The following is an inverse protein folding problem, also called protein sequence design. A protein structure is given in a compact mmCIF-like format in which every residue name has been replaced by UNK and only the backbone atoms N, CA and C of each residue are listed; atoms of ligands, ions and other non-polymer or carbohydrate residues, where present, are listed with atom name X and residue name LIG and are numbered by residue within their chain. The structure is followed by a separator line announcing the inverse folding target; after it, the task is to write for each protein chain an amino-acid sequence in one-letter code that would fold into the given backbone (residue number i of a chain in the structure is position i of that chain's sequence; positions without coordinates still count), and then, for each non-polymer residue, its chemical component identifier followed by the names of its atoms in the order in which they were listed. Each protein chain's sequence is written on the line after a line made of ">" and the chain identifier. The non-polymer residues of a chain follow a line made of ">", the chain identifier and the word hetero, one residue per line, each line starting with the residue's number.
data_IF_429552599327
#
_entry.id   IF_429552599327
#
_cell.length_a   1.000
_cell.length_b   1.000
_cell.length_c   1.000
_cell.angle_alpha   90.00
_cell.angle_beta   90.00
_cell.angle_gamma   90.00
#
_symmetry.space_group_name_H-M   'P 1'
#
loop_
_entity.id
_entity.type
_entity.pdbx_description
1 polymer ?
#
# COMPACT_ATOMS: atom_id res chain seq x y z
N UNK A 1 -7.31 -51.31 -1.29
CA UNK A 1 -7.65 -49.82 -2.70
C UNK A 1 -8.12 -48.62 -2.00
N UNK A 2 -8.96 -49.07 -1.53
CA UNK A 2 -10.34 -47.79 -0.95
C UNK A 2 -9.41 -46.61 0.10
N UNK A 3 -8.47 -46.97 0.95
CA UNK A 3 -7.93 -46.15 1.31
C UNK A 3 -7.11 -45.12 0.57
N UNK A 4 -6.68 -45.22 -0.27
CA UNK A 4 -5.48 -44.09 -0.97
C UNK A 4 -6.63 -43.52 -1.75
N UNK A 5 -7.23 -43.99 -2.12
CA UNK A 5 -8.66 -43.24 -2.65
C UNK A 5 -9.05 -41.99 -1.69
N UNK A 6 -9.78 -42.05 -1.27
CA UNK A 6 -9.95 -41.13 0.20
C UNK A 6 -9.09 -40.21 0.52
N UNK A 7 -7.81 -40.61 1.01
CA UNK A 7 -6.33 -40.14 0.97
C UNK A 7 -6.26 -38.48 -0.12
N UNK A 8 -6.44 -39.46 -1.55
CA UNK A 8 -5.90 -38.23 -2.13
C UNK A 8 -7.16 -37.39 -2.82
N UNK A 9 -9.05 -37.65 -2.55
CA UNK A 9 -9.46 -36.62 -2.57
C UNK A 9 -9.77 -35.90 -1.66
N UNK A 10 -9.36 -35.87 0.17
CA UNK A 10 -9.66 -35.06 0.74
C UNK A 10 -7.76 -34.40 0.85
N UNK A 11 -6.85 -34.46 0.27
CA UNK A 11 -5.86 -33.44 -0.23
C UNK A 11 -6.32 -32.71 -1.20
N UNK A 12 -7.07 -33.07 -2.41
CA UNK A 12 -7.91 -32.11 -3.16
C UNK A 12 -8.76 -31.10 -2.97
N UNK A 13 -9.55 -31.58 -2.14
CA UNK A 13 -10.45 -30.65 -0.93
C UNK A 13 -9.84 -29.72 -0.41
N UNK A 14 -8.57 -30.33 0.63
CA UNK A 14 -8.04 -29.36 1.75
C UNK A 14 -7.41 -28.15 0.64
N UNK A 15 -6.75 -28.30 -0.56
CA UNK A 15 -6.19 -27.57 -1.84
C UNK A 15 -7.35 -26.68 -1.86
N UNK A 16 -8.15 -27.09 -2.64
CA UNK A 16 -9.40 -26.45 -3.16
C UNK A 16 -9.78 -25.42 -2.06
N UNK A 17 -9.82 -25.29 -0.93
CA UNK A 17 -10.34 -24.69 0.44
C UNK A 17 -9.39 -23.34 0.55
N UNK A 18 -7.99 -23.81 0.44
CA UNK A 18 -7.05 -23.17 0.48
C UNK A 18 -7.11 -22.12 -0.55
N UNK A 19 -7.43 -22.74 -1.67
CA UNK A 19 -7.48 -21.50 -3.01
C UNK A 19 -8.29 -20.82 -3.25
N UNK A 20 -9.82 -21.14 -2.53
CA UNK A 20 -11.32 -20.18 -1.93
C UNK A 20 -10.41 -18.94 -0.77
N UNK A 21 -9.93 -19.80 -0.22
CA UNK A 21 -9.76 -18.98 1.17
C UNK A 21 -8.39 -17.86 0.46
N UNK A 22 -7.74 -17.79 -0.12
CA UNK A 22 -6.91 -16.83 -1.39
C UNK A 22 -7.90 -16.00 -1.90
N UNK A 23 -8.44 -16.40 -2.53
CA UNK A 23 -9.45 -16.17 -3.82
C UNK A 23 -10.27 -14.93 -3.06
N UNK A 24 -10.73 -15.72 -1.78
CA UNK A 24 -11.69 -14.39 -0.90
C UNK A 24 -10.72 -13.37 0.02
N UNK A 25 -9.74 -13.72 -0.01
CA UNK A 25 -8.80 -12.84 1.06
C UNK A 25 -8.10 -11.58 0.00
N UNK A 26 -7.56 -12.62 -1.16
CA UNK A 26 -6.94 -11.29 -2.51
C UNK A 26 -8.53 -10.47 -2.83
N UNK A 27 -10.12 -10.92 -2.98
CA UNK A 27 -10.62 -10.49 -2.86
C UNK A 27 -11.24 -8.74 -1.81
N UNK A 28 -10.78 -9.38 -1.06
CA UNK A 28 -11.31 -8.51 0.30
C UNK A 28 -10.05 -7.20 0.51
N UNK A 29 -8.81 -7.66 -0.54
CA UNK A 29 -7.23 -6.77 -0.46
C UNK A 29 -8.02 -5.63 -1.42
N UNK A 30 -8.07 -6.21 -2.82
CA UNK A 30 -8.54 -5.58 -3.78
C UNK A 30 -9.22 -4.57 -3.52
N UNK A 31 -10.59 -5.16 -2.85
CA UNK A 31 -11.46 -3.98 -2.67
C UNK A 31 -11.49 -2.74 -1.20
N UNK A 32 -10.79 -3.34 -0.61
CA UNK A 32 -10.11 -2.54 0.32
C UNK A 32 -8.94 -1.83 -0.28
N UNK A 33 -7.71 -1.99 -0.86
CA UNK A 33 -7.11 -1.18 -2.12
C UNK A 33 -7.81 -0.52 -2.89
N UNK A 34 -9.00 -0.38 -3.47
CA UNK A 34 -9.92 0.20 -4.32
C UNK A 34 -10.84 1.17 -3.39
N UNK A 35 -11.19 1.00 -2.42
CA UNK A 35 -11.61 2.09 -1.33
C UNK A 35 -10.79 3.11 -0.23
N UNK A 36 -9.66 2.81 -0.59
CA UNK A 36 -8.90 3.27 0.53
C UNK A 36 -7.94 4.20 -0.28
N UNK A 37 -8.08 5.73 -0.56
CA UNK A 37 -6.99 6.36 -0.36
C UNK A 37 -6.77 6.32 1.26
N UNK A 38 -5.60 6.68 2.03
CA UNK A 38 -5.03 7.04 2.86
C UNK A 38 -5.48 8.29 3.68
N UNK A 39 -6.74 8.49 3.85
CA UNK A 39 -7.49 9.55 4.22
C UNK A 39 -6.80 10.41 4.94
N UNK A 40 -6.39 9.74 6.62
CA UNK A 40 -5.69 10.21 7.32
C UNK A 40 -3.57 10.40 6.77
N UNK A 41 -3.10 9.87 5.67
CA UNK A 41 -1.32 10.55 5.23
C UNK A 41 -2.22 11.71 4.55
N UNK A 42 -2.89 11.59 3.92
CA UNK A 42 -3.37 13.18 3.26
C UNK A 42 -3.87 14.14 3.75
N UNK A 43 -4.83 13.59 4.58
CA UNK A 43 -5.13 15.13 5.64
C UNK A 43 -3.89 15.51 6.35
N UNK A 44 -3.35 14.93 6.70
CA UNK A 44 -1.92 15.46 8.27
C UNK A 44 -0.93 15.42 6.72
N UNK A 45 -0.55 15.15 5.83
CA UNK A 45 0.07 15.68 4.74
C UNK A 45 -0.16 16.77 4.11
N UNK A 46 -1.51 17.24 3.85
CA UNK A 46 -2.02 18.49 3.53
C UNK A 46 -2.21 19.79 4.30
N UNK A 47 -2.29 19.29 5.14
CA UNK A 47 -2.29 20.18 6.40
C UNK A 47 -0.72 20.16 7.08
N UNK A 48 0.13 19.50 6.79
CA UNK A 48 1.48 20.04 6.88
C UNK A 48 1.55 20.90 6.05
N UNK A 49 1.38 20.69 4.83
CA UNK A 49 2.14 21.78 3.25
C UNK A 49 1.55 23.08 3.95
N UNK A 50 -0.24 22.94 3.75
CA UNK A 50 -0.57 24.16 4.50
C UNK A 50 0.07 25.26 5.52
N UNK A 51 0.19 24.63 6.69
CA UNK A 51 0.96 25.13 7.67
C UNK A 51 1.85 25.59 7.38
N UNK A 52 3.40 25.00 6.67
CA UNK A 52 4.64 25.01 6.20
C UNK A 52 4.18 26.28 5.56
N UNK A 53 3.62 26.31 4.54
CA UNK A 53 3.76 26.89 3.37
C UNK A 53 2.82 28.59 3.57
N UNK A 54 2.31 28.74 4.72
CA UNK A 54 1.69 29.29 5.37
C UNK A 54 2.82 30.54 6.33
N UNK A 55 3.87 29.59 7.22
CA UNK A 55 4.67 29.85 7.59
C UNK A 55 6.08 31.17 6.70
N UNK A 56 6.42 29.71 5.55
CA UNK A 56 7.13 30.13 4.54
C UNK A 56 6.81 31.52 4.38
N UNK A 57 5.60 31.94 3.81
CA UNK A 57 4.63 33.16 3.59
C UNK A 57 5.32 34.17 4.99
N UNK A 58 5.14 33.92 5.77
CA UNK A 58 5.40 34.62 7.03
C UNK A 58 6.62 35.26 7.22
N UNK A 59 7.20 34.35 6.91
CA UNK A 59 8.56 34.77 7.24
C UNK A 59 9.27 35.50 6.18
N UNK A 60 8.66 35.33 4.54
CA UNK A 60 9.12 36.35 3.65
C UNK A 60 8.14 37.98 4.07
N UNK A 61 7.00 37.46 3.96
CA UNK A 61 6.17 38.99 4.46
C UNK A 61 7.38 39.68 5.19
N UNK A 62 7.75 39.16 6.84
CA UNK A 62 8.78 39.78 7.56
C UNK A 62 9.75 40.00 7.47
N UNK A 63 10.33 39.83 6.20
CA UNK A 63 11.93 40.10 6.36
C UNK A 63 12.49 38.94 7.57
N UNK A 64 12.32 38.02 8.14
CA UNK A 64 13.04 37.54 9.27
C UNK A 64 14.53 36.89 8.47
N UNK A 65 15.26 37.15 9.48
CA UNK A 65 16.79 36.36 9.22
C UNK A 65 16.86 35.08 9.65
N UNK A 66 16.08 34.33 9.28
CA UNK A 66 15.49 33.23 9.44
C UNK A 66 15.72 31.93 8.66
N UNK A 67 16.61 30.57 8.14
CA UNK A 67 17.04 29.98 7.13
C UNK A 67 15.75 29.18 7.13
N UNK A 68 14.90 29.25 5.53
CA UNK A 68 13.72 28.28 6.20
C UNK A 68 14.18 27.00 5.29
N UNK A 69 15.26 26.31 5.12
CA UNK A 69 15.63 25.32 4.01
C UNK A 69 14.79 24.01 5.17
N UNK A 70 14.67 24.05 6.38
CA UNK A 70 14.41 22.70 7.35
C UNK A 70 12.60 22.66 6.90
N UNK A 71 12.15 24.10 6.84
CA UNK A 71 10.77 24.11 6.34
C UNK A 71 10.24 23.81 5.06
N UNK A 72 11.24 24.41 4.42
CA UNK A 72 10.72 23.68 2.76
C UNK A 72 11.14 22.27 2.69
N UNK A 73 12.20 21.40 3.00
CA UNK A 73 12.39 19.96 3.32
C UNK A 73 11.16 19.36 3.81
N UNK A 74 10.65 20.14 5.00
CA UNK A 74 9.53 19.45 5.30
C UNK A 74 8.74 19.14 4.53
N UNK A 75 8.09 20.31 4.15
CA UNK A 75 6.90 20.36 3.20
C UNK A 75 7.26 19.74 2.07
N UNK A 76 8.47 19.29 1.52
CA UNK A 76 8.56 18.63 0.49
C UNK A 76 8.75 16.79 0.47
N UNK A 77 8.48 16.45 1.92
CA UNK A 77 8.84 15.11 2.42
C UNK A 77 7.19 15.20 2.47
N UNK A 78 6.48 15.67 3.27
CA UNK A 78 4.54 15.84 2.86
C UNK A 78 4.25 15.69 1.58
N UNK A 79 4.57 16.39 0.35
CA UNK A 79 4.25 16.23 -0.92
C UNK A 79 4.33 14.82 -1.73
N UNK A 80 5.66 14.88 -1.33
CA UNK A 80 6.52 12.85 -1.54
C UNK A 80 5.44 11.92 -0.71
N UNK A 81 4.92 12.16 0.59
CA UNK A 81 3.98 11.08 1.08
C UNK A 81 2.69 10.86 0.62
N UNK A 82 2.48 12.34 -0.56
CA UNK A 82 0.82 11.87 -0.98
C UNK A 82 1.22 11.24 -2.74
N UNK A 83 1.98 11.79 -3.07
CA UNK A 83 2.97 10.80 -4.43
C UNK A 83 3.22 9.48 -4.22
N UNK A 84 3.63 9.10 -3.32
CA UNK A 84 4.16 7.58 -2.61
C UNK A 84 2.75 6.94 -2.73
N UNK A 85 2.06 7.56 -1.28
CA UNK A 85 0.84 6.84 -1.21
C UNK A 85 -0.30 6.82 -2.31
N UNK A 86 -0.33 7.96 -3.42
CA UNK A 86 -0.58 7.22 -5.05
C UNK A 86 -0.68 6.73 -5.80
N UNK A 87 0.55 6.52 -5.69
CA UNK A 87 1.45 6.06 -6.77
C UNK A 87 1.13 3.77 -5.87
N UNK A 88 1.54 3.88 -4.85
CA UNK A 88 1.83 2.48 -3.85
C UNK A 88 -0.39 2.06 -4.16
N UNK A 89 -1.05 3.07 -4.29
CA UNK A 89 -2.17 2.35 -4.16
C UNK A 89 -2.73 2.26 -5.55
N UNK A 90 -2.38 2.78 -6.30
CA UNK A 90 -2.33 1.78 -7.94
C UNK A 90 -1.99 0.91 -8.15
N UNK A 91 -0.45 0.69 -7.89
CA UNK A 91 0.51 -0.98 -7.98
C UNK A 91 -0.36 -1.86 -6.84
N UNK A 92 -0.99 -1.45 -5.78
CA UNK A 92 -1.45 -2.76 -5.09
C UNK A 92 -3.39 -2.92 -5.30
N UNK A 93 -3.95 -2.16 -6.29
CA UNK A 93 -5.19 -2.28 -7.34
C UNK A 93 -4.49 -3.43 -8.42
N UNK A 94 -3.84 -3.23 -9.05
CA UNK A 94 -3.02 -3.95 -9.97
C UNK A 94 -3.02 -5.24 -9.56
N UNK A 95 -2.10 -5.56 -8.49
CA UNK A 95 -1.33 -6.68 -8.01
C UNK A 95 -2.20 -7.79 -7.68
N UNK A 96 -3.65 -7.41 -6.29
CA UNK A 96 -4.81 -7.67 -5.63
C UNK A 96 -5.46 -8.22 -7.07
N UNK A 97 -5.78 -7.36 -7.89
CA UNK A 97 -7.24 -7.63 -9.52
C UNK A 97 -5.99 -8.73 -9.81
N UNK A 98 -4.85 -9.03 -10.36
CA UNK A 98 -4.11 -10.35 -10.84
C UNK A 98 -4.06 -11.42 -9.72
N UNK A 99 -3.90 -11.24 -8.50
CA UNK A 99 -3.87 -12.46 -7.48
C UNK A 99 -5.16 -13.16 -7.85
N UNK A 100 -6.80 -12.28 -7.77
CA UNK A 100 -7.60 -12.84 -7.67
C UNK A 100 -7.76 -13.92 -8.77
N UNK A 101 -7.37 -12.99 -10.42
CA UNK A 101 -7.64 -13.89 -11.62
C UNK A 101 -7.27 -14.76 -11.20
N UNK A 102 -5.88 -15.01 -11.05
CA UNK A 102 -4.84 -16.62 -10.43
C UNK A 102 -5.43 -17.07 -9.86
N UNK A 103 -5.92 -16.86 -8.08
CA UNK A 103 -6.93 -17.25 -7.78
C UNK A 103 -8.15 -18.35 -8.08
N UNK A 104 -8.95 -17.60 -9.12
CA UNK A 104 -10.00 -17.96 -9.47
C UNK A 104 -9.99 -18.93 -10.69
N UNK A 105 -8.80 -18.98 -11.16
CA UNK A 105 -8.46 -19.95 -12.26
C UNK A 105 -7.61 -21.78 -11.86
N UNK A 106 -7.23 -21.44 -10.90
CA UNK A 106 -6.93 -22.33 -9.83
C UNK A 106 -8.25 -23.31 -9.13
N UNK A 107 -9.05 -22.65 -8.85
CA UNK A 107 -10.40 -23.35 -8.59
C UNK A 107 -10.95 -23.80 -9.52
N UNK A 108 -11.39 -23.10 -10.82
CA UNK A 108 -11.12 -23.88 -11.85
C UNK A 108 -10.74 -24.91 -12.47
N UNK A 109 -9.32 -25.17 -12.59
CA UNK A 109 -8.62 -26.32 -12.74
C UNK A 109 -8.88 -27.51 -11.91
N UNK A 110 -8.78 -27.14 -10.24
CA UNK A 110 -9.01 -28.10 -9.54
C UNK A 110 -10.34 -28.31 -9.25
N UNK A 111 -11.38 -27.89 -9.82
CA UNK A 111 -12.91 -28.52 -9.52
C UNK A 111 -13.37 -29.01 -10.62
N UNK A 112 -12.99 -28.98 -11.50
CA UNK A 112 -12.79 -29.55 -12.70
C UNK A 112 -11.60 -30.52 -13.34
N UNK A 113 -10.89 -31.09 -12.91
CA UNK A 113 -9.68 -31.21 -12.97
C UNK A 113 -9.09 -31.80 -14.38
N UNK A 114 -8.66 -30.07 -14.40
CA UNK A 114 -8.58 -29.71 -15.81
C UNK A 114 -6.44 -30.31 -16.17
N UNK A 115 -6.41 -30.63 -16.91
CA UNK A 115 -4.60 -30.93 -17.20
C UNK A 115 -4.00 -29.58 -17.60
N UNK A 116 -4.50 -28.61 -17.24
CA UNK A 116 -3.97 -27.55 -17.85
C UNK A 116 -3.41 -26.97 -16.70
N UNK A 117 -2.12 -26.04 -16.88
CA UNK A 117 -1.06 -24.76 -15.98
C UNK A 117 -1.68 -23.95 -16.14
N UNK A 118 -1.52 -23.21 -14.58
CA UNK A 118 -1.73 -21.93 -14.56
C UNK A 118 -1.21 -21.11 -14.78
N UNK A 119 -1.18 -20.20 -16.35
CA UNK A 119 -0.46 -19.52 -16.45
C UNK A 119 -0.31 -18.32 -16.35
N UNK A 120 -1.08 -17.76 -15.37
CA UNK A 120 -1.36 -16.30 -14.59
C UNK A 120 -0.18 -16.26 -13.39
N UNK A 121 1.00 -15.59 -13.93
CA UNK A 121 2.09 -15.35 -13.09
C UNK A 121 1.46 -15.09 -11.22
N UNK A 122 1.69 -16.11 -10.33
CA UNK A 122 1.78 -15.50 -9.46
C UNK A 122 2.68 -13.92 -8.79
N UNK A 123 1.90 -12.95 -8.26
CA UNK A 123 1.87 -11.72 -7.95
C UNK A 123 2.49 -11.34 -6.77
N UNK A 124 3.23 -12.64 -6.19
CA UNK A 124 3.67 -12.02 -4.85
C UNK A 124 5.03 -11.25 -4.17
N UNK A 125 5.27 -11.19 -5.33
CA UNK A 125 6.79 -10.34 -5.52
C UNK A 125 6.35 -8.73 -5.48
N UNK A 126 5.00 -8.00 -5.74
CA UNK A 126 4.53 -7.02 -5.24
C UNK A 126 3.74 -6.92 -4.25
N UNK A 127 3.20 -7.82 -4.17
CA UNK A 127 2.63 -7.78 -2.22
C UNK A 127 4.03 -7.22 -1.63
N UNK A 128 5.16 -7.85 -2.01
CA UNK A 128 6.10 -7.63 -1.08
C UNK A 128 6.93 -5.94 -0.99
N UNK A 129 6.34 -5.34 -2.42
CA UNK A 129 6.82 -3.93 -2.84
C UNK A 129 5.90 -3.19 -2.20
N UNK A 130 4.77 -3.25 -2.40
CA UNK A 130 3.39 -2.77 -1.92
C UNK A 130 3.74 -2.60 0.27
N UNK A 131 4.02 -3.49 0.57
CA UNK A 131 4.51 -3.36 2.28
C UNK A 131 5.39 -2.26 2.33
N UNK A 132 6.63 -2.55 1.23
CA UNK A 132 7.83 -1.37 2.10
C UNK A 132 7.35 -0.28 0.79
N UNK A 133 6.78 0.05 0.10
CA UNK A 133 6.18 1.47 -0.29
C UNK A 133 5.23 1.73 0.86
N UNK A 134 4.38 0.92 1.60
CA UNK A 134 3.67 1.59 2.59
C UNK A 134 3.97 1.81 3.98
N UNK A 135 4.84 0.93 4.81
CA UNK A 135 5.82 1.13 5.41
C UNK A 135 7.16 2.74 5.07
N UNK A 136 7.81 2.63 4.20
CA UNK A 136 8.43 3.72 3.45
C UNK A 136 7.52 5.28 3.72
N UNK A 137 6.41 4.77 3.36
CA UNK A 137 5.10 6.17 3.18
C UNK A 137 4.59 6.72 4.74
N UNK A 138 4.72 5.89 5.51
CA UNK A 138 4.49 5.72 6.72
C UNK A 138 5.55 6.31 7.69
N UNK A 139 7.15 6.00 7.35
CA UNK A 139 7.95 6.69 7.62
C UNK A 139 8.28 7.93 7.55
N UNK A 140 8.06 8.59 6.26
CA UNK A 140 8.12 10.07 5.93
C UNK A 140 7.34 10.54 6.36
N UNK A 141 6.40 10.32 6.54
CA UNK A 141 5.22 11.04 7.55
C UNK A 141 5.25 11.24 8.37
N UNK A 142 5.92 10.36 9.45
CA UNK A 142 6.98 10.76 10.84
C UNK A 142 7.83 11.63 10.58
N UNK A 143 8.90 11.45 9.71
CA UNK A 143 9.92 11.98 9.73
C UNK A 143 9.43 13.91 9.31
N UNK A 144 8.61 13.57 8.29
CA UNK A 144 7.88 14.92 7.95
C UNK A 144 7.44 15.72 8.79
N UNK A 145 6.54 15.13 10.04
CA UNK A 145 5.85 15.89 11.03
C UNK A 145 7.05 16.27 11.99
N UNK A 146 8.33 15.38 12.05
CA UNK A 146 9.47 15.86 13.23
C UNK A 146 10.02 16.79 12.75
N UNK A 147 10.39 16.85 11.33
CA UNK A 147 11.29 18.07 10.66
C UNK A 147 10.25 19.32 10.94
N UNK A 148 9.75 19.40 10.76
CA UNK A 148 8.91 20.21 10.83
C UNK A 148 8.31 20.81 12.14
N UNK A 149 8.44 19.92 13.07
CA UNK A 149 8.29 20.37 14.81
C UNK A 149 9.60 20.93 15.45
N UNK A 150 10.82 20.37 14.77
CA UNK A 150 12.04 20.60 14.73
C UNK A 150 12.18 22.31 14.06
N UNK A 151 11.79 22.32 13.26
CA UNK A 151 12.17 23.72 12.61
C UNK A 151 11.23 24.52 14.03
N UNK A 152 9.54 24.93 14.45
CA UNK A 152 9.13 25.36 15.35
C UNK A 152 9.85 25.63 16.66
N UNK A 153 10.70 24.47 17.37
CA UNK A 153 10.75 24.25 18.75
C UNK A 153 12.29 25.35 18.73
N UNK A 154 12.96 25.28 17.24
CA UNK A 154 14.13 25.95 17.40
C UNK A 154 14.53 26.88 16.84
N UNK A 155 13.40 27.26 16.01
CA UNK A 155 13.58 28.80 15.59
C UNK A 155 12.60 29.75 15.87
N UNK A 156 11.42 29.19 17.07
CA UNK A 156 10.70 30.18 17.68
C UNK A 156 10.25 29.86 19.12
#
# INVERSE_FOLDING_TARGET
>A
MSKKKNKIKKNKDLYRESVLQHYTESYKSETYARQRIDIITIALSTGGIVLGLSILKYIFDKNMDIDPIILKVSIFLFMLTIIINYVNQHIAVKAHNNEKKWAKKEDEITKYGLDEENNIKDYSVFNKAIRILNTSNFIMLIVSIFTMAYFFLFTF
#
